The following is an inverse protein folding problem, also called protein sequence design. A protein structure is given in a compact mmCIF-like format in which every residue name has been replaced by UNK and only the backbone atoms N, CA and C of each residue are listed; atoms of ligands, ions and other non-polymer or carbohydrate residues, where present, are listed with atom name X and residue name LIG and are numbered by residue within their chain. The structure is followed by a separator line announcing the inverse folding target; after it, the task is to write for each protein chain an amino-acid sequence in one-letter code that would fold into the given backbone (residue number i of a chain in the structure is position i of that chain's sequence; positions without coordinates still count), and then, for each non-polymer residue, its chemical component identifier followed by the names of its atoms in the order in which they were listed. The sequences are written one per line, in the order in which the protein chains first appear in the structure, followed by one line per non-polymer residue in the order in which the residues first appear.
data_IF_953345397568
#
_entry.id   IF_953345397568
#
_cell.length_a   1.000
_cell.length_b   1.000
_cell.length_c   1.000
_cell.angle_alpha   90.00
_cell.angle_beta   90.00
_cell.angle_gamma   90.00
#
_symmetry.space_group_name_H-M   'P 1'
#
loop_
_entity.id
_entity.type
_entity.pdbx_description
1 polymer ?
#
# COMPACT_ATOMS: atom_id res chain seq x y z
N UNK A 1 5.34 -28.97 -28.90
CA UNK A 1 4.18 -28.35 -28.12
C UNK A 1 4.85 -27.61 -26.88
N UNK A 2 5.46 -26.66 -27.21
CA UNK A 2 6.59 -26.00 -25.91
C UNK A 2 5.99 -24.34 -25.65
N UNK A 3 6.37 -24.44 -24.72
CA UNK A 3 6.11 -23.13 -23.17
C UNK A 3 5.29 -23.18 -22.17
N UNK A 4 5.43 -24.38 -21.63
CA UNK A 4 5.20 -23.82 -20.15
C UNK A 4 6.47 -23.70 -19.51
N UNK A 5 6.45 -21.89 -19.69
CA UNK A 5 7.95 -21.29 -19.01
C UNK A 5 6.66 -20.64 -17.79
N UNK A 6 7.73 -21.24 -16.72
CA UNK A 6 7.76 -20.53 -15.22
C UNK A 6 7.39 -18.54 -15.61
N UNK A 7 5.97 -18.36 -14.75
CA UNK A 7 5.74 -16.47 -14.62
C UNK A 7 7.41 -16.84 -13.69
N UNK A 8 8.04 -16.47 -13.39
CA UNK A 8 9.21 -16.18 -13.11
C UNK A 8 10.38 -15.16 -13.55
N UNK A 9 10.36 -14.01 -13.68
CA UNK A 9 10.75 -12.73 -13.88
C UNK A 9 9.96 -12.29 -14.63
N UNK A 10 9.28 -11.47 -14.70
CA UNK A 10 8.66 -10.46 -15.22
C UNK A 10 8.96 -9.24 -14.98
N UNK A 11 10.54 -8.79 -15.15
CA UNK A 11 11.06 -7.41 -15.04
C UNK A 11 9.70 -6.36 -16.01
N UNK A 12 8.92 -5.87 -14.62
CA UNK A 12 7.63 -4.55 -15.51
C UNK A 12 8.49 -4.02 -16.59
N UNK A 13 7.87 -4.52 -17.83
CA UNK A 13 8.44 -3.28 -19.04
C UNK A 13 7.93 -1.97 -18.63
N UNK A 14 8.73 -0.84 -17.95
CA UNK A 14 8.49 0.51 -17.91
C UNK A 14 7.72 1.13 -18.36
N UNK A 15 7.29 0.71 -19.97
CA UNK A 15 6.79 1.22 -21.16
C UNK A 15 5.37 0.88 -20.46
N UNK A 16 5.04 -0.33 -19.99
CA UNK A 16 3.72 -0.57 -20.10
C UNK A 16 3.10 -0.16 -18.52
N UNK A 17 4.10 0.48 -17.16
CA UNK A 17 3.83 0.95 -16.69
C UNK A 17 3.25 2.55 -17.03
N UNK A 18 3.75 3.20 -17.54
CA UNK A 18 3.61 4.29 -17.88
C UNK A 18 1.52 4.76 -18.48
N UNK A 19 1.25 3.60 -19.39
CA UNK A 19 0.35 3.73 -20.05
C UNK A 19 -0.90 3.62 -19.06
N UNK A 20 -0.50 2.34 -18.29
CA UNK A 20 -0.90 1.64 -16.69
C UNK A 20 -1.50 3.02 -15.79
N UNK A 21 -0.32 4.03 -15.39
CA UNK A 21 -0.12 4.72 -14.42
C UNK A 21 -1.31 6.03 -14.82
N UNK A 22 -1.40 6.20 -16.15
CA UNK A 22 -2.74 7.01 -17.29
C UNK A 22 -3.80 6.94 -16.80
N UNK A 23 -4.38 5.28 -17.53
CA UNK A 23 -5.39 4.57 -16.36
C UNK A 23 -6.05 4.56 -15.28
N UNK A 24 -4.90 4.60 -13.92
CA UNK A 24 -4.86 4.68 -12.53
C UNK A 24 -5.60 5.60 -12.73
N UNK A 25 -4.49 6.73 -12.92
CA UNK A 25 -4.75 8.44 -13.06
C UNK A 25 -6.23 8.75 -13.33
N UNK A 26 -6.95 8.17 -14.11
CA UNK A 26 -8.14 8.45 -14.97
C UNK A 26 -9.45 8.16 -14.12
N UNK A 27 -8.34 6.61 -13.35
CA UNK A 27 -9.78 6.27 -12.89
C UNK A 27 -9.75 6.63 -11.29
N UNK A 28 -8.86 7.11 -10.59
CA UNK A 28 -8.84 7.58 -9.50
C UNK A 28 -9.74 9.49 -9.56
N UNK A 29 -9.76 10.09 -11.02
CA UNK A 29 -9.96 11.12 -10.86
C UNK A 29 -11.98 10.88 -11.32
N UNK A 30 -11.86 9.77 -11.71
CA UNK A 30 -13.53 9.07 -11.69
C UNK A 30 -14.17 8.21 -10.41
N UNK A 31 -13.20 8.11 -9.62
CA UNK A 31 -13.79 7.71 -8.30
C UNK A 31 -14.10 6.16 -8.37
N UNK A 32 -13.10 5.84 -9.11
CA UNK A 32 -13.43 4.03 -9.42
C UNK A 32 -12.87 3.22 -8.64
N UNK A 33 -13.10 3.11 -7.37
CA UNK A 33 -11.94 2.53 -6.24
C UNK A 33 -12.23 0.72 -6.36
N UNK A 34 -13.15 0.55 -7.07
CA UNK A 34 -13.59 -0.73 -7.34
C UNK A 34 -12.33 -1.37 -8.41
N UNK A 35 -12.34 -0.77 -9.66
CA UNK A 35 -11.24 -0.81 -10.95
C UNK A 35 -9.83 -0.64 -10.03
N UNK A 36 -9.90 -0.17 -9.39
CA UNK A 36 -8.22 -0.05 -8.97
C UNK A 36 -8.38 -0.87 -7.76
N UNK A 37 -8.62 -1.64 -6.90
CA UNK A 37 -8.95 -2.22 -6.30
C UNK A 37 -8.57 -3.70 -6.25
N UNK A 38 -9.60 -4.02 -7.89
CA UNK A 38 -9.82 -5.21 -8.10
C UNK A 38 -8.08 -5.27 -8.83
N UNK A 39 -7.81 -4.08 -9.40
CA UNK A 39 -6.65 -4.17 -10.69
C UNK A 39 -5.25 -4.71 -10.13
N UNK A 40 -5.29 -3.89 -8.88
CA UNK A 40 -4.05 -4.21 -7.31
C UNK A 40 -4.21 -5.40 -6.93
N UNK A 41 -5.09 -6.25 -7.02
CA UNK A 41 -5.14 -7.63 -6.33
C UNK A 41 -4.62 -8.75 -7.42
N UNK A 42 -4.48 -8.11 -8.76
CA UNK A 42 -4.21 -8.97 -9.99
C UNK A 42 -3.05 -8.84 -10.00
N UNK A 43 -2.49 -8.01 -9.57
CA UNK A 43 -0.90 -7.88 -10.15
C UNK A 43 -0.06 -7.58 -8.54
N UNK A 44 1.61 -8.04 -9.02
CA UNK A 44 2.37 -8.36 -7.63
C UNK A 44 2.10 -6.88 -6.93
N UNK A 45 2.36 -7.51 -5.75
CA UNK A 45 2.50 -6.13 -4.80
C UNK A 45 3.70 -5.03 -5.20
N UNK A 46 5.25 -5.39 -5.89
CA UNK A 46 5.57 -4.68 -5.60
C UNK A 46 5.32 -3.87 -7.14
N UNK A 47 4.89 -4.53 -8.07
CA UNK A 47 4.12 -3.11 -9.06
C UNK A 47 3.50 -2.42 -8.82
N UNK A 48 2.33 -2.59 -7.84
CA UNK A 48 1.51 -2.11 -7.23
C UNK A 48 1.74 -0.96 -6.74
N UNK A 49 2.95 -1.20 -5.78
CA UNK A 49 3.71 -0.09 -5.06
C UNK A 49 4.33 0.92 -6.23
N UNK A 50 5.10 0.10 -7.07
CA UNK A 50 5.99 0.94 -8.33
C UNK A 50 5.01 1.97 -9.15
N UNK A 51 3.87 1.82 -9.09
CA UNK A 51 2.98 2.44 -9.52
C UNK A 51 2.15 3.67 -8.84
N UNK A 52 1.95 3.91 -6.85
CA UNK A 52 1.47 4.23 -6.30
C UNK A 52 3.03 5.15 -6.35
N UNK A 53 3.96 4.70 -6.31
CA UNK A 53 5.56 5.81 -6.15
C UNK A 53 5.42 6.71 -7.61
N UNK A 54 5.01 6.45 -8.67
CA UNK A 54 5.06 7.42 -10.03
C UNK A 54 4.00 7.76 -9.70
N UNK A 55 2.92 8.07 -9.19
CA UNK A 55 1.93 8.86 -8.84
C UNK A 55 2.30 10.26 -8.39
N UNK A 56 1.87 11.25 -8.80
CA UNK A 56 1.96 12.66 -8.27
C UNK A 56 1.27 13.02 -6.61
N UNK A 57 1.29 13.74 -5.82
CA UNK A 57 1.03 13.68 -4.52
C UNK A 57 -0.31 13.91 -4.31
N UNK A 58 -1.02 14.69 -5.08
CA UNK A 58 -2.79 14.67 -5.05
C UNK A 58 -2.94 13.66 -5.37
N UNK A 59 -2.75 12.82 -6.51
CA UNK A 59 -2.98 11.46 -6.94
C UNK A 59 -3.22 10.36 -5.95
N UNK A 60 -1.93 10.48 -4.99
CA UNK A 60 -2.03 9.46 -3.93
C UNK A 60 -2.78 9.64 -2.79
N UNK A 61 -2.60 11.11 -2.14
CA UNK A 61 -3.79 11.20 -2.10
C UNK A 61 -5.28 11.29 -2.18
N UNK A 62 -5.49 11.56 -3.29
CA UNK A 62 -6.95 11.01 -3.42
C UNK A 62 -7.50 9.36 -3.81
N UNK A 63 -6.14 8.82 -4.19
CA UNK A 63 -6.03 7.36 -4.53
C UNK A 63 -6.50 6.35 -2.61
N UNK A 64 -5.94 7.03 -1.56
CA UNK A 64 -5.92 6.95 -0.12
C UNK A 64 -7.71 7.37 0.15
N UNK A 65 -8.07 8.34 -0.18
CA UNK A 65 -9.37 8.98 0.34
C UNK A 65 -10.52 8.50 -0.60
N UNK A 66 -9.82 7.49 -1.79
CA UNK A 66 -10.93 6.60 -2.71
C UNK A 66 -11.91 6.21 -1.68
N UNK A 67 -13.10 5.73 -1.90
CA UNK A 67 -14.42 5.52 -0.89
C UNK A 67 -13.90 3.87 -1.16
N UNK A 68 -13.82 3.09 -0.03
CA UNK A 68 -14.04 1.24 -0.21
C UNK A 68 -12.68 0.86 -0.53
N UNK A 69 -11.45 1.91 -1.01
CA UNK A 69 -9.77 1.85 -1.37
C UNK A 69 -9.67 0.96 0.01
N UNK A 70 -8.98 0.27 0.19
CA UNK A 70 -8.51 -0.93 1.20
C UNK A 70 -6.90 -1.11 0.52
N UNK A 71 -5.94 -0.18 1.24
CA UNK A 71 -4.04 -0.81 0.54
C UNK A 71 -4.09 -2.22 1.34
N UNK A 72 -3.57 -2.51 0.37
CA UNK A 72 -3.17 -4.41 0.55
C UNK A 72 -2.03 -4.03 1.66
N UNK A 73 -1.67 -4.45 2.66
CA UNK A 73 -0.40 -4.65 3.63
C UNK A 73 0.71 -5.16 3.04
N UNK A 74 0.84 -6.13 2.21
CA UNK A 74 1.66 -6.36 1.16
C UNK A 74 1.99 -5.37 0.29
N UNK A 75 1.42 -4.29 -0.21
CA UNK A 75 1.75 -3.22 -0.87
C UNK A 75 2.42 -2.34 -0.65
N UNK A 76 1.89 -1.80 0.64
CA UNK A 76 2.24 -1.00 1.38
C UNK A 76 3.60 -1.00 2.35
N UNK A 77 4.37 -2.64 2.27
CA UNK A 77 5.73 -2.57 2.67
C UNK A 77 6.65 -2.54 1.52
N UNK A 78 6.43 -2.97 0.18
CA UNK A 78 6.89 -2.38 -1.10
C UNK A 78 7.38 -0.95 -1.36
N UNK A 79 6.25 -0.18 -0.87
CA UNK A 79 6.58 1.41 -0.97
C UNK A 79 8.05 1.28 -0.72
N UNK A 80 8.61 2.41 -1.39
CA UNK A 80 9.44 3.28 -0.51
C UNK A 80 9.11 4.15 0.84
N UNK A 81 10.23 3.98 1.95
CA UNK A 81 10.03 4.53 3.41
C UNK A 81 9.57 6.39 3.53
N UNK A 82 9.49 6.88 2.25
CA UNK A 82 9.37 8.56 2.18
C UNK A 82 7.59 8.35 1.75
N UNK A 83 7.52 7.46 0.68
CA UNK A 83 6.20 7.19 0.21
C UNK A 83 5.41 7.07 1.18
N UNK A 84 5.26 5.83 1.95
CA UNK A 84 4.81 5.49 3.41
C UNK A 84 4.40 6.22 4.33
N UNK A 85 5.21 7.42 4.63
CA UNK A 85 5.59 8.02 5.76
C UNK A 85 4.39 9.33 5.06
N UNK A 86 4.29 9.54 3.96
CA UNK A 86 3.18 10.67 3.29
C UNK A 86 2.18 9.72 3.50
N UNK A 87 2.21 8.84 2.57
CA UNK A 87 0.48 7.99 3.35
C UNK A 87 -0.31 7.83 4.59
N UNK A 88 0.61 7.43 5.44
CA UNK A 88 0.72 6.97 6.76
C UNK A 88 -0.26 8.70 7.33
N UNK A 89 0.17 10.10 6.71
CA UNK A 89 -0.73 10.96 6.99
C UNK A 89 -1.92 11.20 6.46
N UNK A 90 -2.50 10.23 5.53
CA UNK A 90 -3.30 10.38 4.95
C UNK A 90 -4.24 9.52 5.40
N UNK A 91 -4.07 8.09 6.12
CA UNK A 91 -4.86 7.71 6.25
C UNK A 91 -4.82 7.57 7.85
N UNK A 92 -6.49 7.12 8.44
CA UNK A 92 -7.15 7.20 9.95
C UNK A 92 -5.98 6.29 10.39
N UNK A 93 -6.16 6.33 12.05
CA UNK A 93 -5.66 5.31 12.69
C UNK A 93 -5.71 3.91 12.78
N UNK A 94 -7.07 3.45 12.18
CA UNK A 94 -8.01 2.34 12.32
C UNK A 94 -7.13 1.67 10.58
N UNK A 95 -6.99 2.59 10.39
CA UNK A 95 -6.41 2.10 8.70
C UNK A 95 -5.17 1.79 8.81
N UNK A 96 -4.74 2.49 9.49
CA UNK A 96 -2.88 1.96 9.58
C UNK A 96 -2.61 0.36 10.78
N UNK A 97 -3.87 0.64 11.83
CA UNK A 97 -4.15 -0.57 12.76
C UNK A 97 -4.24 -2.04 11.66
N UNK A 98 -5.30 -1.88 10.62
CA UNK A 98 -5.79 -3.03 9.68
C UNK A 98 -4.26 -3.16 9.18
N UNK A 99 -3.44 -2.24 8.70
CA UNK A 99 -1.88 -2.60 7.82
C UNK A 99 -1.10 -3.57 8.85
N UNK A 100 -0.83 -3.18 10.29
CA UNK A 100 0.10 -3.20 10.96
C UNK A 100 -0.42 -5.01 10.93
N UNK A 101 -1.77 -4.95 11.56
CA UNK A 101 -2.32 -6.67 11.84
C UNK A 101 -2.29 -7.53 10.93
N UNK A 102 -1.88 -7.13 9.48
CA UNK A 102 -2.33 -7.84 8.15
C UNK A 102 -0.48 -8.54 7.76
N UNK A 103 0.19 -7.55 8.96
CA UNK A 103 2.38 -8.15 8.70
C UNK A 103 2.54 -8.99 9.87
N UNK A 104 3.74 -9.46 8.80
CA UNK A 104 4.65 -9.49 10.00
C UNK A 104 4.99 -8.87 11.20
N UNK A 105 5.67 -8.94 12.25
CA UNK A 105 6.07 -8.13 13.58
C UNK A 105 6.98 -7.40 13.14
N UNK A 106 8.02 -7.65 12.39
CA UNK A 106 9.43 -7.22 11.73
C UNK A 106 8.93 -5.98 10.80
N UNK A 107 8.09 -6.01 9.75
CA UNK A 107 7.39 -4.98 8.83
C UNK A 107 6.30 -4.24 9.77
N UNK A 108 5.71 -4.42 10.48
CA UNK A 108 4.81 -3.96 11.26
C UNK A 108 5.71 -2.85 12.03
N UNK A 109 6.71 -3.38 12.44
CA UNK A 109 7.17 -2.50 13.21
C UNK A 109 8.30 -1.48 12.62
N UNK A 110 8.78 -1.98 11.55
CA UNK A 110 9.25 -0.75 10.30
C UNK A 110 8.04 0.32 10.11
N UNK A 111 6.86 0.20 9.97
CA UNK A 111 6.05 0.41 9.66
C UNK A 111 5.46 1.78 10.73
N UNK A 112 5.69 0.95 11.85
CA UNK A 112 5.12 1.79 13.42
C UNK A 112 6.23 2.75 13.15
N UNK A 113 7.73 2.43 13.07
CA UNK A 113 8.32 3.57 12.87
C UNK A 113 8.06 4.98 12.10
N UNK A 114 7.76 4.99 10.85
CA UNK A 114 7.24 5.89 10.30
C UNK A 114 6.57 6.50 10.72
N UNK A 115 5.39 6.39 11.77
CA UNK A 115 4.18 7.01 12.18
C UNK A 115 4.74 8.22 12.86
N UNK A 116 4.26 8.90 13.00
CA UNK A 116 4.78 10.19 13.87
C UNK A 116 4.24 9.71 15.21
N UNK A 117 5.28 9.86 16.59
CA UNK A 117 5.23 9.78 17.59
C UNK A 117 3.84 10.21 18.58
N UNK A 118 3.13 10.95 17.97
CA UNK A 118 2.11 11.48 18.92
C UNK A 118 0.84 10.30 18.42
N UNK A 119 0.77 9.82 17.34
CA UNK A 119 -0.03 9.32 16.65
C UNK A 119 0.27 7.82 17.09
N UNK A 120 1.61 7.42 17.15
CA UNK A 120 2.06 5.58 17.19
C UNK A 120 1.18 5.10 19.01
N UNK A 121 1.17 5.91 19.78
CA UNK A 121 0.57 5.90 21.00
C UNK A 121 -1.26 5.39 20.86
N UNK A 122 -1.21 6.34 20.00
CA UNK A 122 -3.19 6.25 19.50
C UNK A 122 -3.27 4.69 18.65
N UNK A 123 -1.99 4.41 17.59
CA UNK A 123 -2.66 3.44 16.66
C UNK A 123 -2.09 2.08 17.85
N UNK A 124 -1.28 2.27 18.67
CA UNK A 124 -0.80 0.94 19.62
C UNK A 124 -1.80 0.30 20.47
N UNK A 125 -2.45 1.55 20.84
CA UNK A 125 -3.76 1.20 21.75
C UNK A 125 -4.72 0.56 20.90
N UNK A 126 -5.04 1.08 19.89
CA UNK A 126 -6.66 0.58 19.24
C UNK A 126 -5.80 -1.19 18.49
N UNK A 127 -4.80 -1.58 18.86
CA UNK A 127 -3.84 -2.46 18.48
C UNK A 127 -4.82 -3.87 19.88
N UNK A 128 -5.14 -5.16 19.28
CA UNK A 128 -5.20 -6.28 20.11
C UNK A 128 -3.92 -6.18 21.08
N UNK A 129 -3.96 -6.68 22.17
CA UNK A 129 -2.89 -7.07 23.39
C UNK A 129 -2.13 -7.90 22.63
N UNK A 130 -2.63 -8.68 21.81
CA UNK A 130 -1.22 -9.67 21.46
C UNK A 130 -0.61 -9.35 20.20
N UNK A 131 -1.33 -8.28 19.47
CA UNK A 131 -0.19 -7.82 18.01
C UNK A 131 0.33 -6.38 18.93
N UNK A 132 -0.25 -6.07 19.96
CA UNK A 132 0.08 -4.90 20.25
C UNK A 132 2.18 -5.04 21.10
N UNK A 133 2.18 -6.66 21.71
CA UNK A 133 3.09 -6.99 22.56
C UNK A 133 3.91 -7.41 21.69
N UNK A 134 3.71 -7.90 20.42
CA UNK A 134 4.25 -8.33 18.92
C UNK A 134 5.56 -6.87 18.54
N UNK A 135 4.77 -5.93 18.70
CA UNK A 135 5.60 -4.58 18.16
C UNK A 135 6.18 -3.99 19.34
N UNK A 136 6.20 -4.34 20.68
CA UNK A 136 6.90 -3.73 21.76
C UNK A 136 7.87 -4.93 22.46
N UNK A 137 8.45 -5.95 21.37
CA UNK A 137 9.35 -6.99 22.05
C UNK A 137 10.60 -6.31 20.97
#
# INVERSE_FOLDING_TARGET
MTLIKKIKDKKVNFEFNKEYIKVVTDKIASNDASFITNSFKEMHPADAADIIEHLDQNNRENLIKLNNFKIDPEVFIELNESIQTEIIKYLSSEAIVSILKNLESDDAIAILENVEEKDKNAILSLLPPKDRFALLE
#
